data_IF_647488728803
#
_entry.id   IF_647488728803
#
_cell.length_a   1.000
_cell.length_b   1.000
_cell.length_c   1.000
_cell.angle_alpha   90.00
_cell.angle_beta   90.00
_cell.angle_gamma   90.00
#
_symmetry.space_group_name_H-M   'P 1'
#
loop_
_entity.id
_entity.type
_entity.pdbx_description
1 polymer ?
#
# COMPACT_ATOMS: atom_id res chain seq x y z
N UNK A 1 22.41 -49.79 -69.05
CA UNK A 1 23.09 -50.34 -68.13
C UNK A 1 23.53 -50.08 -67.35
N UNK A 2 23.49 -49.54 -65.90
CA UNK A 2 22.32 -49.60 -64.99
C UNK A 2 21.99 -48.56 -63.89
N UNK A 3 21.31 -47.84 -63.68
CA UNK A 3 21.24 -47.17 -62.80
C UNK A 3 21.40 -47.10 -61.42
N UNK A 4 22.63 -46.46 -60.60
CA UNK A 4 22.22 -46.72 -59.04
C UNK A 4 21.46 -45.31 -58.45
N UNK A 5 20.24 -45.71 -58.17
CA UNK A 5 18.86 -45.17 -57.66
C UNK A 5 19.85 -44.75 -55.85
N UNK A 6 20.10 -43.55 -55.36
CA UNK A 6 20.34 -42.94 -53.76
C UNK A 6 19.40 -42.92 -53.54
N UNK A 7 18.27 -43.93 -52.56
CA UNK A 7 17.29 -43.63 -51.68
C UNK A 7 17.78 -42.69 -50.44
N UNK A 8 17.64 -41.06 -50.26
CA UNK A 8 17.69 -40.92 -48.69
C UNK A 8 16.63 -41.27 -47.67
N UNK A 9 16.74 -41.94 -46.95
CA UNK A 9 15.89 -42.07 -45.79
C UNK A 9 15.90 -41.22 -45.12
N UNK A 10 14.64 -40.24 -44.90
CA UNK A 10 14.53 -39.34 -44.00
C UNK A 10 13.83 -40.32 -42.49
N UNK A 11 14.54 -40.31 -41.18
CA UNK A 11 14.06 -40.72 -40.03
C UNK A 11 13.29 -39.71 -39.48
N UNK A 12 11.96 -39.71 -39.50
CA UNK A 12 10.79 -38.76 -38.58
C UNK A 12 11.43 -39.45 -37.09
N UNK A 13 11.94 -38.78 -36.12
CA UNK A 13 12.06 -38.41 -34.89
C UNK A 13 10.51 -37.82 -34.63
N UNK A 14 9.98 -39.15 -33.81
CA UNK A 14 8.44 -38.63 -33.09
C UNK A 14 8.59 -38.00 -31.80
N UNK A 15 8.70 -37.58 -31.25
CA UNK A 15 8.58 -36.53 -30.05
C UNK A 15 7.66 -36.74 -29.39
N UNK A 16 7.64 -38.03 -28.32
CA UNK A 16 6.61 -38.11 -27.65
C UNK A 16 6.78 -36.86 -26.23
N UNK A 17 5.82 -35.94 -26.66
CA UNK A 17 5.73 -34.99 -25.34
C UNK A 17 4.63 -35.52 -24.69
N UNK A 18 4.95 -36.08 -23.47
CA UNK A 18 4.00 -36.33 -22.59
C UNK A 18 3.16 -35.18 -21.91
N UNK A 19 2.42 -34.33 -22.24
CA UNK A 19 1.69 -33.56 -21.42
C UNK A 19 1.15 -34.22 -20.13
N UNK A 20 1.78 -33.81 -19.68
CA UNK A 20 1.19 -34.07 -17.45
C UNK A 20 -0.43 -33.46 -17.42
N UNK A 21 -0.98 -34.15 -16.78
CA UNK A 21 -2.42 -33.55 -16.46
C UNK A 21 -2.53 -32.45 -16.14
N UNK A 22 -2.45 -31.30 -15.74
CA UNK A 22 -2.73 -30.14 -15.29
C UNK A 22 -4.06 -30.05 -14.55
N UNK A 23 -3.78 -30.11 -13.14
CA UNK A 23 -4.46 -30.11 -11.86
C UNK A 23 -4.70 -28.45 -11.42
N UNK A 24 -5.75 -27.89 -10.73
CA UNK A 24 -5.64 -26.80 -10.06
C UNK A 24 -4.60 -27.00 -8.87
N UNK A 25 -3.67 -26.05 -8.20
CA UNK A 25 -2.74 -25.98 -7.33
C UNK A 25 -3.78 -25.63 -6.03
N UNK A 26 -3.52 -26.59 -5.36
CA UNK A 26 -4.31 -27.06 -3.71
C UNK A 26 -3.80 -25.42 -3.40
N UNK A 27 -2.83 -24.63 -3.29
CA UNK A 27 -2.62 -23.54 -2.87
C UNK A 27 -2.27 -22.55 -3.90
N UNK A 28 -3.20 -22.08 -4.45
CA UNK A 28 -3.18 -21.07 -5.63
C UNK A 28 -1.92 -19.78 -5.58
N UNK A 29 -1.31 -19.66 -6.45
CA UNK A 29 -0.21 -18.02 -6.23
C UNK A 29 -0.99 -17.46 -6.77
N UNK A 30 -0.61 -16.27 -5.81
CA UNK A 30 -1.19 -14.92 -6.28
C UNK A 30 -0.23 -13.62 -6.11
N UNK A 31 -0.37 -12.66 -6.77
CA UNK A 31 0.93 -11.53 -6.76
C UNK A 31 -0.49 -10.11 -6.86
N UNK A 32 0.63 -8.89 -5.90
CA UNK A 32 -0.75 -7.73 -5.36
C UNK A 32 0.56 -7.04 -5.62
N UNK A 33 0.05 -5.81 -5.80
CA UNK A 33 1.02 -4.72 -5.81
C UNK A 33 -0.17 -3.49 -5.24
N UNK A 34 0.63 -2.80 -4.60
CA UNK A 34 -0.47 -1.04 -3.93
C UNK A 34 0.84 0.00 -3.19
N UNK A 35 0.59 0.76 -3.60
CA UNK A 35 0.95 2.35 -3.64
C UNK A 35 0.25 2.93 -2.20
N UNK A 36 1.30 2.81 -1.31
CA UNK A 36 1.15 4.03 0.01
C UNK A 36 2.20 4.48 0.24
N UNK A 37 1.28 6.13 0.15
CA UNK A 37 2.13 7.25 0.03
C UNK A 37 3.02 7.07 -1.24
N UNK A 38 4.02 7.07 -1.57
CA UNK A 38 5.04 6.93 -2.79
C UNK A 38 5.73 5.93 -2.55
N UNK A 39 5.46 4.98 -2.23
CA UNK A 39 5.94 3.78 -2.04
C UNK A 39 5.23 2.24 -2.58
N UNK A 40 5.48 1.73 -3.52
CA UNK A 40 4.80 0.60 -4.10
C UNK A 40 5.30 -0.51 -3.24
N UNK A 41 4.80 -1.56 -2.85
CA UNK A 41 4.70 -2.48 -1.89
C UNK A 41 3.99 -3.33 -3.17
N UNK A 42 4.68 -4.35 -2.83
CA UNK A 42 4.40 -6.01 -3.88
C UNK A 42 3.91 -7.07 -2.85
N UNK A 43 3.54 -7.73 -3.30
CA UNK A 43 3.22 -9.56 -2.47
C UNK A 43 3.15 -10.20 -3.42
N UNK A 44 4.09 -11.50 -3.09
CA UNK A 44 3.89 -12.72 -4.07
C UNK A 44 4.30 -14.12 -3.00
N UNK A 45 2.77 -14.77 -2.93
CA UNK A 45 2.72 -15.96 -2.18
C UNK A 45 1.84 -16.64 -2.44
N UNK A 46 1.62 -17.82 -2.18
CA UNK A 46 0.60 -19.44 -2.41
C UNK A 46 -0.53 -19.45 -1.38
N UNK A 47 -1.50 -19.18 -1.51
CA UNK A 47 -3.13 -19.42 -0.75
C UNK A 47 -3.49 -20.76 0.16
N UNK A 48 -2.68 -21.33 0.82
CA UNK A 48 -3.65 -22.34 0.82
C UNK A 48 -5.09 -22.25 1.77
N UNK A 49 -5.64 -23.36 1.62
CA UNK A 49 -7.01 -23.15 2.10
C UNK A 49 -7.07 -23.92 3.72
N UNK A 50 -8.30 -23.62 4.56
CA UNK A 50 -8.73 -24.28 5.73
C UNK A 50 -9.11 -25.29 5.54
N UNK A 51 -10.24 -25.59 4.44
CA UNK A 51 -10.35 -26.88 4.43
C UNK A 51 -10.94 -27.45 5.47
N UNK A 52 -12.34 -27.04 6.18
CA UNK A 52 -12.51 -27.55 7.78
C UNK A 52 -11.30 -28.12 8.88
N UNK A 53 -10.28 -27.67 8.77
CA UNK A 53 -8.94 -28.34 9.68
C UNK A 53 -8.72 -27.04 10.40
N UNK A 54 -8.26 -27.37 11.85
CA UNK A 54 -8.12 -26.23 12.86
C UNK A 54 -6.48 -26.04 11.97
N UNK A 55 -6.60 -24.53 12.06
CA UNK A 55 -5.13 -24.19 11.93
C UNK A 55 -4.39 -23.80 12.89
N UNK A 56 -4.45 -22.70 13.88
CA UNK A 56 -3.26 -22.63 14.88
C UNK A 56 -3.51 -23.58 15.63
N UNK A 57 -2.45 -24.38 16.61
CA UNK A 57 -2.18 -24.90 16.95
C UNK A 57 -2.34 -27.09 16.75
N UNK A 58 -2.50 -26.76 15.42
CA UNK A 58 -2.55 -27.89 14.57
C UNK A 58 -1.73 -27.82 13.49
N UNK A 59 -1.79 -27.38 12.25
CA UNK A 59 -1.41 -27.17 10.88
C UNK A 59 -0.66 -26.12 11.16
N UNK A 60 -0.73 -25.01 11.85
CA UNK A 60 0.25 -24.35 12.15
C UNK A 60 0.76 -24.52 13.74
N UNK A 61 1.69 -25.42 14.08
CA UNK A 61 1.97 -25.68 15.58
C UNK A 61 2.15 -24.27 16.16
N UNK A 62 2.04 -23.84 17.16
CA UNK A 62 2.52 -22.75 18.15
C UNK A 62 4.00 -22.80 18.78
N UNK A 63 4.84 -21.96 18.64
CA UNK A 63 5.97 -21.68 19.22
C UNK A 63 7.01 -22.45 17.90
N UNK A 64 6.60 -22.50 16.88
CA UNK A 64 7.71 -23.34 15.54
C UNK A 64 7.13 -21.97 14.97
N UNK A 65 8.52 -22.18 14.07
CA UNK A 65 8.64 -21.28 12.82
C UNK A 65 7.92 -22.41 11.91
N UNK A 66 7.18 -20.68 10.99
CA UNK A 66 6.74 -20.67 10.22
C UNK A 66 6.87 -19.82 8.81
N UNK A 67 6.97 -20.29 7.69
CA UNK A 67 6.93 -20.01 6.06
C UNK A 67 5.53 -19.00 5.69
N UNK A 68 4.72 -18.64 6.51
CA UNK A 68 3.58 -17.66 6.49
C UNK A 68 3.23 -17.71 5.08
N UNK A 69 2.48 -19.25 4.74
CA UNK A 69 1.90 -19.25 3.80
C UNK A 69 2.23 -20.90 3.13
N UNK A 70 2.35 -21.02 1.81
CA UNK A 70 2.53 -22.76 1.33
C UNK A 70 3.52 -22.34 -0.15
N UNK A 71 3.79 -23.81 -0.34
CA UNK A 71 4.93 -23.89 -1.67
C UNK A 71 6.34 -22.97 -1.08
N UNK A 72 6.76 -21.88 -2.26
CA UNK A 72 7.43 -21.32 -1.54
C UNK A 72 6.97 -20.15 -0.68
N UNK A 73 8.44 -19.65 -0.08
CA UNK A 73 7.79 -18.37 0.89
C UNK A 73 7.35 -17.28 0.43
N UNK A 74 6.17 -16.86 1.26
CA UNK A 74 5.31 -15.21 0.77
C UNK A 74 6.72 -14.24 0.57
N UNK A 75 6.73 -13.73 -0.25
CA UNK A 75 7.49 -12.64 -0.53
C UNK A 75 6.73 -10.96 -0.89
N UNK A 76 7.45 -10.06 0.49
CA UNK A 76 7.16 -9.20 0.24
C UNK A 76 7.99 -7.99 -0.27
N UNK A 77 8.00 -6.92 -1.42
CA UNK A 77 8.93 -5.93 -1.89
C UNK A 77 8.75 -4.73 -1.48
N UNK A 78 9.36 -4.05 -1.27
CA UNK A 78 9.43 -2.50 -1.03
C UNK A 78 10.08 -1.77 -2.09
N UNK A 79 9.73 -0.68 -2.98
CA UNK A 79 10.49 -0.09 -3.38
C UNK A 79 11.24 1.37 -3.06
N UNK A 80 10.74 1.40 -1.60
CA UNK A 80 11.85 2.41 -0.61
C UNK A 80 12.01 1.92 0.41
N UNK A 81 12.86 2.18 1.14
CA UNK A 81 13.22 2.03 2.74
C UNK A 81 12.15 2.30 3.23
N UNK A 82 11.68 1.97 4.02
CA UNK A 82 10.47 1.56 5.04
C UNK A 82 10.51 1.20 6.64
N UNK A 83 9.83 1.97 7.61
CA UNK A 83 10.10 1.27 8.85
C UNK A 83 8.85 0.63 9.41
N UNK A 84 9.53 -0.25 10.23
CA UNK A 84 8.81 -1.61 10.66
C UNK A 84 9.00 -1.55 11.93
N UNK A 85 8.33 -1.89 13.10
CA UNK A 85 8.55 -1.20 14.45
C UNK A 85 9.76 -0.46 15.09
N UNK A 86 9.62 0.84 14.11
CA UNK A 86 10.63 1.82 14.73
C UNK A 86 12.13 1.71 14.30
N UNK A 87 12.09 0.04 13.42
CA UNK A 87 13.26 -0.44 12.50
C UNK A 87 13.40 0.30 11.23
N UNK A 88 14.36 0.67 10.58
CA UNK A 88 14.46 0.81 9.35
C UNK A 88 14.83 -0.53 8.86
N UNK A 89 13.62 -0.90 7.66
CA UNK A 89 14.12 -1.87 6.62
C UNK A 89 14.40 -1.98 5.08
N UNK A 90 15.13 -1.82 4.86
CA UNK A 90 15.68 -1.05 3.74
C UNK A 90 15.24 -1.45 1.78
N UNK A 91 15.05 -0.68 1.02
CA UNK A 91 14.40 -1.36 -0.42
C UNK A 91 14.67 -2.88 -0.78
N UNK A 92 13.55 -3.41 -1.15
CA UNK A 92 14.29 -4.77 -1.95
C UNK A 92 13.28 -5.59 -1.19
N UNK A 93 13.29 -7.11 -1.74
CA UNK A 93 12.70 -7.90 -1.29
C UNK A 93 13.02 -8.95 0.01
N UNK A 94 12.36 -9.43 0.67
CA UNK A 94 11.92 -10.07 1.85
C UNK A 94 11.42 -11.19 1.90
N UNK A 95 11.76 -12.26 2.36
CA UNK A 95 10.39 -13.39 3.02
C UNK A 95 9.63 -13.26 4.65
N UNK A 96 8.33 -13.47 4.79
CA UNK A 96 7.66 -13.20 5.80
C UNK A 96 7.66 -14.74 5.98
N UNK A 97 8.27 -14.45 7.53
CA UNK A 97 8.10 -15.88 8.38
C UNK A 97 7.14 -15.56 9.29
N UNK A 98 6.73 -16.09 9.96
CA UNK A 98 5.79 -16.17 11.65
C UNK A 98 6.04 -17.29 12.02
N UNK A 99 6.06 -16.84 13.81
CA UNK A 99 6.32 -17.92 14.81
C UNK A 99 4.76 -17.23 15.41
N UNK A 100 3.92 -18.16 15.61
CA UNK A 100 2.92 -18.24 16.37
C UNK A 100 3.07 -18.52 17.74
N UNK A 101 2.27 -17.70 18.99
CA UNK A 101 2.52 -18.42 20.10
C UNK A 101 0.53 -18.20 20.23
N UNK A 102 0.45 -18.59 21.99
CA UNK A 102 -1.18 -18.69 21.66
C UNK A 102 -1.42 -17.22 22.13
N UNK A 103 -0.15 -16.40 22.52
CA UNK A 103 -0.59 -14.92 22.62
C UNK A 103 0.09 -13.20 21.63
N UNK A 104 1.01 -13.56 21.49
CA UNK A 104 1.63 -12.78 20.52
C UNK A 104 2.50 -13.45 19.34
N UNK A 105 2.30 -12.96 18.16
CA UNK A 105 3.45 -13.94 17.01
C UNK A 105 4.42 -13.30 16.74
N UNK A 106 5.70 -13.67 16.38
CA UNK A 106 6.82 -12.97 16.33
C UNK A 106 6.58 -13.13 14.45
N UNK A 107 6.79 -11.97 13.82
CA UNK A 107 7.03 -12.00 12.53
C UNK A 107 8.19 -11.28 11.57
N UNK A 108 9.14 -11.76 11.09
CA UNK A 108 10.15 -11.76 10.09
C UNK A 108 10.32 -11.39 9.17
N UNK A 109 11.20 -10.53 8.80
CA UNK A 109 11.49 -10.33 7.74
C UNK A 109 12.80 -10.79 6.88
N UNK A 110 12.77 -11.45 6.20
CA UNK A 110 14.21 -12.50 5.96
C UNK A 110 14.91 -12.16 4.73
N UNK A 111 15.99 -12.01 4.42
CA UNK A 111 16.76 -11.44 3.23
C UNK A 111 16.97 -12.69 2.30
N UNK A 112 17.21 -13.94 2.75
CA UNK A 112 16.69 -14.78 1.49
C UNK A 112 15.36 -15.12 1.20
N UNK A 113 15.49 -15.05 -0.68
CA UNK A 113 13.56 -14.96 -1.07
C UNK A 113 13.60 -16.58 -1.61
N UNK A 114 14.67 -17.64 -1.38
CA UNK A 114 14.57 -18.54 -2.44
C UNK A 114 14.22 -19.64 -1.53
N UNK A 115 13.72 -19.66 0.00
CA UNK A 115 13.02 -20.66 0.59
C UNK A 115 11.69 -21.66 0.08
N UNK A 116 11.74 -22.81 0.10
CA UNK A 116 10.71 -23.82 -0.24
C UNK A 116 10.32 -24.48 1.48
N UNK A 117 10.04 -23.50 2.26
CA UNK A 117 10.16 -23.83 3.34
C UNK A 117 10.57 -22.75 4.74
N UNK A 118 10.33 -23.46 5.52
CA UNK A 118 11.50 -22.93 6.91
C UNK A 118 13.11 -23.54 6.35
N UNK A 119 13.69 -22.84 6.64
CA UNK A 119 15.49 -23.28 6.32
C UNK A 119 15.51 -24.22 7.33
N UNK A 120 16.11 -25.13 6.44
CA UNK A 120 17.06 -26.43 7.63
C UNK A 120 18.07 -25.37 8.60
N UNK A 121 18.55 -24.85 7.88
CA UNK A 121 19.66 -23.94 8.83
C UNK A 121 19.04 -22.63 8.77
N UNK A 122 18.45 -21.78 10.12
CA UNK A 122 18.22 -20.35 10.15
C UNK A 122 19.11 -19.67 10.57
N UNK A 123 19.48 -18.51 9.93
CA UNK A 123 20.57 -17.78 9.66
C UNK A 123 19.94 -16.61 10.74
N UNK A 124 19.81 -16.30 11.97
CA UNK A 124 19.68 -14.83 12.48
C UNK A 124 20.62 -13.52 11.18
N UNK A 125 21.39 -13.53 11.32
CA UNK A 125 22.25 -12.37 10.81
C UNK A 125 21.36 -12.11 9.44
N UNK A 126 20.10 -12.72 9.27
CA UNK A 126 19.53 -13.35 7.47
C UNK A 126 18.50 -12.01 7.79
N UNK A 127 17.93 -12.23 9.32
CA UNK A 127 16.68 -11.32 9.85
C UNK A 127 17.14 -10.02 9.52
N UNK A 128 16.19 -9.18 8.89
CA UNK A 128 16.59 -7.91 8.50
C UNK A 128 15.40 -7.28 9.43
N UNK A 129 14.29 -7.79 9.84
CA UNK A 129 12.97 -6.98 10.86
C UNK A 129 13.01 -8.07 11.21
N UNK A 130 12.90 -7.91 13.29
CA UNK A 130 11.80 -8.95 13.52
C UNK A 130 11.06 -8.13 14.48
N UNK A 131 9.41 -8.81 14.68
CA UNK A 131 8.83 -7.81 15.69
C UNK A 131 7.65 -8.77 16.63
N UNK A 132 7.32 -8.25 17.69
CA UNK A 132 5.87 -9.42 18.37
C UNK A 132 4.73 -8.35 17.31
N UNK A 133 4.00 -9.15 17.57
CA UNK A 133 2.36 -8.19 16.97
C UNK A 133 0.89 -9.14 17.84
N UNK A 134 0.49 -8.96 18.67
CA UNK A 134 -0.76 -9.20 18.99
C UNK A 134 -1.51 -9.55 18.06
N UNK A 135 -1.82 -10.95 17.71
CA UNK A 135 -3.38 -10.94 16.97
C UNK A 135 -4.37 -10.35 17.23
N UNK A 136 -5.27 -10.22 16.26
CA UNK A 136 -6.96 -9.70 16.36
C UNK A 136 -7.68 -10.80 15.85
N UNK A 137 -8.35 -11.45 17.15
CA UNK A 137 -9.75 -11.94 16.60
C UNK A 137 -10.65 -11.46 15.55
N UNK A 138 -11.34 -12.18 14.38
CA UNK A 138 -12.41 -11.98 13.76
C UNK A 138 -13.51 -12.65 14.28
N UNK A 139 -14.19 -11.86 13.70
CA UNK A 139 -16.05 -12.41 13.78
C UNK A 139 -16.09 -13.71 12.76
N UNK A 140 -15.66 -13.48 11.46
CA UNK A 140 -15.68 -14.27 10.22
C UNK A 140 -14.58 -15.34 9.97
N UNK A 141 -14.74 -16.40 9.71
CA UNK A 141 -13.95 -17.51 9.02
C UNK A 141 -13.41 -16.98 7.79
N UNK A 142 -12.18 -16.46 7.63
CA UNK A 142 -11.35 -16.38 6.37
C UNK A 142 -10.48 -17.91 6.05
N UNK A 143 -11.75 -18.31 5.27
CA UNK A 143 -11.50 -19.67 4.39
C UNK A 143 -9.71 -19.62 3.70
N UNK A 144 -9.33 -19.23 3.14
CA UNK A 144 -8.27 -18.89 2.13
C UNK A 144 -7.27 -18.04 2.83
N UNK A 145 -5.87 -18.28 3.25
CA UNK A 145 -5.21 -17.72 3.61
C UNK A 145 -4.60 -16.46 2.35
N UNK A 146 -4.59 -15.10 3.73
CA UNK A 146 -4.97 -13.85 2.73
C UNK A 146 -3.61 -13.04 3.41
N UNK A 147 -2.78 -13.14 2.63
CA UNK A 147 -1.54 -11.67 2.82
C UNK A 147 -2.21 -10.16 1.95
N UNK A 148 -2.36 -9.30 2.75
CA UNK A 148 -3.27 -8.24 2.35
C UNK A 148 -2.68 -6.33 2.29
N UNK A 149 -2.38 -5.55 1.87
CA UNK A 149 -1.87 -4.11 2.47
C UNK A 149 -3.44 -3.51 2.49
N UNK A 150 -3.19 -3.42 3.77
CA UNK A 150 -4.79 -2.39 4.37
C UNK A 150 -4.52 -1.43 5.15
N UNK A 151 -5.60 -0.64 5.60
CA UNK A 151 -5.46 0.25 6.48
C UNK A 151 -4.67 1.75 5.78
N UNK A 152 -4.65 1.87 4.78
CA UNK A 152 -3.75 2.68 3.69
C UNK A 152 -3.86 4.40 4.27
N UNK A 153 -3.02 4.94 4.49
CA UNK A 153 -3.28 6.42 5.13
C UNK A 153 -2.11 6.56 3.98
N UNK A 154 -1.67 8.02 4.16
CA UNK A 154 -0.67 8.72 3.21
C UNK A 154 0.83 8.21 3.81
N UNK A 155 1.31 7.93 4.95
CA UNK A 155 2.00 7.37 5.56
C UNK A 155 2.48 6.15 6.14
N UNK A 156 1.43 5.17 5.91
CA UNK A 156 1.47 4.32 6.09
C UNK A 156 0.49 2.79 5.80
N UNK A 157 0.70 1.63 5.98
CA UNK A 157 -0.19 0.74 6.16
C UNK A 157 0.11 -0.53 7.14
N UNK A 158 -0.86 -1.44 7.17
CA UNK A 158 -1.40 -2.83 7.44
C UNK A 158 -1.07 -3.49 6.93
N UNK A 159 0.66 -4.23 7.04
CA UNK A 159 0.28 -5.08 6.38
C UNK A 159 -0.59 -6.79 7.31
N UNK A 160 -1.66 -7.22 6.65
CA UNK A 160 -2.63 -7.90 7.14
C UNK A 160 -2.12 -9.78 6.93
N UNK A 161 -1.85 -10.08 7.85
CA UNK A 161 -1.97 -12.18 7.62
C UNK A 161 -2.73 -12.47 8.37
N UNK A 162 -4.27 -12.96 7.78
CA UNK A 162 -5.33 -13.31 7.79
C UNK A 162 -5.25 -14.86 7.21
N UNK A 163 -5.95 -15.50 7.98
CA UNK A 163 -6.34 -16.97 8.04
C UNK A 163 -6.90 -17.51 9.25
N UNK A 164 -8.40 -18.54 9.00
CA UNK A 164 -9.03 -18.84 9.92
C UNK A 164 -9.92 -17.71 10.63
N UNK A 165 -9.81 -17.34 12.08
CA UNK A 165 -10.28 -16.27 12.89
C UNK A 165 -9.46 -15.08 13.29
N UNK A 166 -8.31 -15.10 12.30
CA UNK A 166 -7.03 -14.27 13.13
C UNK A 166 -6.55 -13.33 12.06
N UNK A 167 -6.29 -12.32 12.56
CA UNK A 167 -5.90 -11.25 11.80
C UNK A 167 -4.39 -10.63 12.60
N UNK A 168 -2.94 -10.53 12.02
CA UNK A 168 -2.58 -10.34 12.07
C UNK A 168 -1.08 -9.08 11.74
N UNK A 169 -1.61 -7.92 12.08
CA UNK A 169 -1.75 -6.13 11.78
C UNK A 169 -0.08 -6.25 12.26
N UNK A 170 0.62 -5.70 10.92
CA UNK A 170 1.96 -5.42 10.88
C UNK A 170 2.24 -3.62 10.11
N UNK A 171 2.64 -2.84 11.60
CA UNK A 171 2.37 -1.43 10.51
C UNK A 171 3.38 -1.61 10.05
N UNK A 172 3.32 -0.84 8.96
CA UNK A 172 4.77 -0.78 8.40
C UNK A 172 4.36 1.02 7.23
N UNK A 173 5.66 1.98 7.87
CA UNK A 173 5.27 3.11 7.60
C UNK A 173 6.26 3.69 6.47
N UNK A 174 6.06 4.74 5.64
CA UNK A 174 6.54 4.76 4.37
C UNK A 174 7.25 6.44 4.20
N UNK A 175 8.27 6.59 3.61
CA UNK A 175 9.12 7.75 3.47
C UNK A 175 8.26 8.88 3.02
N UNK A 176 6.86 8.89 3.05
CA UNK A 176 6.32 9.66 2.07
C UNK A 176 6.33 11.85 2.32
N UNK A 177 6.55 11.91 3.25
CA UNK A 177 7.07 13.07 4.14
C UNK A 177 8.59 13.67 3.53
N UNK A 178 9.65 12.32 3.62
CA UNK A 178 10.81 12.74 3.69
C UNK A 178 10.54 12.99 1.48
N UNK A 179 10.17 12.35 0.79
CA UNK A 179 10.29 12.29 -0.39
C UNK A 179 9.40 13.33 -1.34
N UNK A 180 8.08 13.84 -0.53
CA UNK A 180 7.80 14.94 -0.83
C UNK A 180 7.70 16.20 -0.63
N UNK A 181 8.76 16.46 0.67
CA UNK A 181 8.97 17.60 0.79
C UNK A 181 10.74 17.77 0.27
N UNK A 182 11.26 16.75 0.08
CA UNK A 182 12.39 16.74 -1.14
C UNK A 182 11.90 17.33 -2.71
N UNK A 183 11.02 17.07 -3.03
CA UNK A 183 10.43 17.27 -4.17
C UNK A 183 9.98 18.43 -4.42
N UNK A 184 9.16 19.13 -3.52
CA UNK A 184 8.43 20.75 -2.97
C UNK A 184 10.07 21.28 -3.33
N UNK A 185 11.11 20.91 -2.47
CA UNK A 185 11.90 21.69 -2.54
C UNK A 185 12.98 21.76 -3.64
N UNK A 186 12.66 21.21 -4.66
CA UNK A 186 13.64 21.37 -5.80
C UNK A 186 12.51 21.95 -6.70
N UNK A 187 11.49 21.37 -6.68
CA UNK A 187 10.42 22.32 -7.95
C UNK A 187 9.89 23.66 -7.41
N UNK A 188 10.09 24.31 -6.51
CA UNK A 188 10.13 25.13 -6.14
C UNK A 188 11.32 26.53 -6.32
N UNK A 189 11.84 25.57 -7.15
CA UNK A 189 13.26 26.84 -7.69
C UNK A 189 12.32 27.41 -9.40
N UNK A 190 11.87 26.71 -9.70
CA UNK A 190 10.60 27.48 -10.96
C UNK A 190 9.14 27.42 -10.57
N UNK A 191 8.19 27.25 -9.96
CA UNK A 191 6.99 26.46 -9.53
C UNK A 191 5.92 27.11 -10.82
N UNK A 192 5.25 26.09 -11.27
CA UNK A 192 3.90 26.53 -11.79
C UNK A 192 2.79 26.97 -10.69
N UNK A 193 1.62 27.51 -10.84
CA UNK A 193 0.49 27.86 -10.60
C UNK A 193 0.22 25.97 -9.63
N UNK A 194 0.04 25.31 -10.69
CA UNK A 194 -0.04 23.77 -10.15
C UNK A 194 0.34 22.83 -8.69
N UNK A 195 2.43 23.63 -9.01
CA UNK A 195 3.22 23.26 -8.03
C UNK A 195 2.66 24.14 -6.58
N UNK A 196 2.41 25.27 -6.89
CA UNK A 196 2.32 25.80 -5.55
C UNK A 196 0.91 25.19 -4.59
N UNK A 197 -0.11 24.68 -5.51
CA UNK A 197 -1.23 24.54 -5.05
C UNK A 197 -1.29 23.11 -4.84
N UNK A 198 -0.27 22.03 -5.09
CA UNK A 198 -0.10 20.79 -4.30
C UNK A 198 0.85 21.15 -3.32
N UNK A 199 1.62 21.58 -3.22
CA UNK A 199 2.46 22.01 -2.19
C UNK A 199 1.96 22.58 -0.87
N UNK A 200 0.90 23.71 -1.22
CA UNK A 200 -0.39 24.20 0.10
C UNK A 200 -0.87 22.65 0.34
N UNK A 201 -1.56 22.32 -0.68
CA UNK A 201 -2.60 20.83 0.20
C UNK A 201 -1.82 19.84 0.69
N UNK A 202 -0.52 19.82 0.30
CA UNK A 202 0.01 18.47 0.96
C UNK A 202 0.58 19.40 2.33
N UNK A 203 0.81 20.91 2.21
CA UNK A 203 1.46 21.21 3.63
C UNK A 203 -0.01 21.01 4.62
N UNK A 204 -0.82 21.76 4.55
CA UNK A 204 -2.17 21.43 4.90
C UNK A 204 -3.01 19.89 5.19
N UNK A 205 -3.10 18.92 4.41
CA UNK A 205 -3.09 17.62 4.78
C UNK A 205 -2.35 16.58 5.90
N UNK A 206 -0.93 17.40 5.93
CA UNK A 206 -0.26 16.67 6.67
C UNK A 206 0.45 17.61 7.86
N UNK A 207 -0.26 18.81 8.06
CA UNK A 207 -0.63 19.57 9.23
C UNK A 207 0.85 19.99 9.81
N UNK A 208 1.22 20.60 8.66
CA UNK A 208 3.06 21.06 9.05
C UNK A 208 2.57 22.58 8.76
N UNK A 209 3.72 23.54 8.20
CA UNK A 209 3.42 25.21 8.22
C UNK A 209 2.16 25.87 7.46
N UNK A 210 1.44 25.85 8.29
CA UNK A 210 0.37 26.51 8.13
C UNK A 210 0.07 27.42 6.84
N UNK A 211 1.02 28.17 7.49
CA UNK A 211 1.08 30.15 6.94
C UNK A 211 1.75 29.82 5.80
N UNK A 212 2.95 29.08 5.45
CA UNK A 212 3.75 28.85 4.50
C UNK A 212 2.74 27.87 3.01
N UNK A 213 1.71 27.25 4.00
CA UNK A 213 0.77 26.17 2.87
C UNK A 213 -0.32 27.53 2.19
N UNK A 214 -0.82 28.63 3.41
CA UNK A 214 -1.53 29.94 2.84
C UNK A 214 -0.69 30.99 1.99
N UNK A 215 0.81 31.00 1.90
CA UNK A 215 1.25 32.15 1.06
C UNK A 215 1.20 31.04 -0.91
N UNK A 216 1.32 30.03 -0.27
CA UNK A 216 1.73 29.47 -1.43
C UNK A 216 -0.16 28.95 -2.32
N UNK A 217 -1.07 28.78 -1.24
CA UNK A 217 -1.82 28.61 -1.84
C UNK A 217 -2.47 29.70 -2.46
N UNK A 218 -2.18 31.01 -2.20
CA UNK A 218 -3.02 32.42 -2.64
C UNK A 218 -1.81 33.02 -3.67
N UNK A 219 -0.56 32.19 -3.95
CA UNK A 219 0.29 32.59 -5.37
C UNK A 219 -0.42 31.94 -6.26
N UNK A 220 -1.25 30.57 -6.18
CA UNK A 220 -1.37 29.94 -7.01
C UNK A 220 -2.53 29.99 -7.67
N UNK A 221 -3.48 30.92 -6.66
CA UNK A 221 -4.72 31.41 -6.88
C UNK A 221 -4.69 32.80 -8.03
N UNK A 222 -3.39 33.63 -7.89
CA UNK A 222 -3.20 34.65 -8.20
C UNK A 222 -2.45 34.68 -9.78
N UNK A 223 -2.17 33.31 -9.81
CA UNK A 223 -1.73 32.79 -11.04
C UNK A 223 -2.56 32.17 -12.00
N UNK A 224 -3.95 32.22 -11.46
CA UNK A 224 -4.86 30.97 -12.34
C UNK A 224 -5.56 30.08 -11.74
N UNK A 225 -5.20 29.56 -10.89
CA UNK A 225 -5.62 28.57 -10.12
C UNK A 225 -7.02 28.94 -9.30
N UNK A 226 -7.69 29.42 -10.01
CA UNK A 226 -9.47 29.56 -9.11
C UNK A 226 -10.63 29.33 -9.59
N UNK A 227 -10.49 27.94 -10.56
CA UNK A 227 -11.41 27.14 -10.10
C UNK A 227 -12.22 26.67 -9.06
N UNK A 228 -13.63 26.13 -8.94
CA UNK A 228 -13.78 25.80 -7.64
C UNK A 228 -13.55 24.53 -6.76
N UNK A 229 -12.52 23.87 -7.16
CA UNK A 229 -11.61 22.63 -6.10
C UNK A 229 -10.83 23.63 -5.71
N UNK A 230 -9.73 24.73 -6.19
CA UNK A 230 -8.91 25.28 -5.88
C UNK A 230 -9.15 26.00 -4.90
N UNK A 231 -10.60 26.94 -5.12
CA UNK A 231 -10.98 28.31 -3.95
C UNK A 231 -11.83 26.55 -2.47
N UNK A 232 -12.08 25.79 -2.83
CA UNK A 232 -12.56 25.11 -1.98
C UNK A 232 -11.11 24.40 -1.33
N UNK A 233 -10.15 24.01 -1.55
CA UNK A 233 -8.89 23.83 -0.86
C UNK A 233 -7.96 24.88 -0.37
N UNK A 234 -8.79 26.72 -1.22
CA UNK A 234 -8.27 27.66 -0.14
C UNK A 234 -9.32 28.07 1.22
N UNK A 235 -10.30 27.40 0.94
CA UNK A 235 -11.33 27.57 2.07
C UNK A 235 -11.06 26.55 3.41
N UNK A 236 -10.74 25.47 3.04
CA UNK A 236 -10.43 24.59 4.01
C UNK A 236 -9.36 25.23 5.02
N UNK A 237 -8.56 25.55 3.92
CA UNK A 237 -7.20 26.04 5.04
C UNK A 237 -7.03 27.30 5.21
N UNK A 238 -8.14 28.10 5.04
CA UNK A 238 -8.55 29.49 6.23
C UNK A 238 -9.29 28.93 7.33
N UNK A 239 -9.82 27.92 7.27
CA UNK A 239 -10.64 27.54 8.64
C UNK A 239 -9.58 26.80 9.40
N UNK A 240 -8.94 25.97 8.35
CA UNK A 240 -7.78 25.12 9.44
C UNK A 240 -6.86 26.07 10.06
N UNK A 241 -6.40 27.37 9.33
CA UNK A 241 -6.05 28.49 10.16
C UNK A 241 -7.08 29.22 11.24
N UNK A 242 -8.18 29.01 11.60
CA UNK A 242 -9.28 29.50 12.26
C UNK A 242 -9.59 31.19 11.52
N UNK A 243 -9.53 30.93 10.63
CA UNK A 243 -9.96 32.39 10.29
C UNK A 243 -10.89 32.29 8.93
N UNK A 244 -12.30 32.04 9.42
CA UNK A 244 -13.90 31.35 9.27
C UNK A 244 -14.09 32.03 8.52
N UNK A 245 -13.99 33.94 8.27
CA UNK A 245 -14.40 34.69 7.54
C UNK A 245 -14.05 34.63 6.61
N UNK A 246 -12.93 34.55 6.23
CA UNK A 246 -12.05 34.57 4.54
C UNK A 246 -12.62 32.88 4.00
N UNK A 247 -12.78 32.05 5.12
CA UNK A 247 -12.92 30.34 4.55
C UNK A 247 -14.22 30.34 4.37
N UNK A 248 -15.56 31.12 4.60
CA UNK A 248 -17.21 31.11 4.15
C UNK A 248 -16.84 32.20 2.86
N UNK A 249 -15.88 33.10 2.71
CA UNK A 249 -15.98 34.03 1.11
C UNK A 249 -15.64 32.96 0.25
N UNK A 250 -14.35 32.40 0.49
CA UNK A 250 -13.97 31.49 -0.45
C UNK A 250 -14.48 30.37 -0.85
N UNK A 251 -15.35 29.75 0.37
CA UNK A 251 -16.33 28.66 -0.33
C UNK A 251 -17.20 28.66 -0.81
N UNK A 252 -17.72 30.34 -0.79
CA UNK A 252 -18.96 30.94 -1.69
C UNK A 252 -18.63 31.18 -3.11
N UNK A 253 -17.25 31.54 -3.50
CA UNK A 253 -16.75 31.47 -4.70
C UNK A 253 -16.96 29.94 -5.28
N UNK A 254 -16.40 29.12 -4.20
CA UNK A 254 -15.97 27.97 -4.75
C UNK A 254 -17.65 27.47 -5.27
N UNK A 255 -18.50 27.75 -4.34
CA UNK A 255 -19.87 27.39 -4.84
C UNK A 255 -20.58 28.09 -5.61
N UNK A 256 -20.34 28.87 -5.93
CA UNK A 256 -20.54 29.66 -7.08
C UNK A 256 -20.37 28.85 -8.46
N UNK A 257 -19.15 29.08 -8.40
CA UNK A 257 -18.50 28.26 -9.46
C UNK A 257 -18.92 26.42 -10.33
N UNK A 258 -19.13 25.67 -8.79
CA UNK A 258 -19.52 24.76 -8.60
C UNK A 258 -20.85 24.77 -9.26
N UNK A 259 -21.86 25.17 -9.07
CA UNK A 259 -23.11 25.52 -9.45
C UNK A 259 -23.20 26.00 -11.05
N UNK A 260 -22.55 26.82 -11.22
CA UNK A 260 -22.11 26.91 -12.69
C UNK A 260 -21.72 25.55 -13.79
N UNK A 261 -20.82 25.06 -13.02
CA UNK A 261 -20.71 23.72 -13.82
C UNK A 261 -21.29 22.64 -13.68
N UNK A 262 -22.76 22.74 -12.24
CA UNK A 262 -23.48 21.19 -12.30
C UNK A 262 -22.98 20.40 -11.22
N UNK A 263 -21.85 20.61 -10.83
CA UNK A 263 -21.07 19.53 -10.13
C UNK A 263 -21.77 19.43 -8.41
N UNK A 264 -22.48 18.75 -7.95
CA UNK A 264 -23.51 18.83 -6.93
C UNK A 264 -22.84 18.06 -5.62
N UNK A 265 -21.70 17.34 -5.92
CA UNK A 265 -20.44 17.16 -4.43
C UNK A 265 -19.92 18.42 -4.40
N UNK A 266 -19.11 19.39 -5.11
CA UNK A 266 -18.93 20.74 -4.02
C UNK A 266 -20.03 21.39 -3.76
N UNK A 267 -20.87 21.44 -4.69
CA UNK A 267 -22.36 22.19 -3.79
C UNK A 267 -22.37 22.12 -2.59
N UNK A 268 -22.88 20.45 -2.70
CA UNK A 268 -23.09 20.06 -1.04
C UNK A 268 -21.68 20.45 -0.09
N UNK A 269 -20.66 20.07 -0.37
CA UNK A 269 -19.20 20.35 0.45
C UNK A 269 -19.01 21.70 1.08
N UNK A 270 -18.99 22.48 -0.18
CA UNK A 270 -19.72 24.17 0.02
C UNK A 270 -20.29 24.64 0.89
N UNK A 271 -21.93 24.11 0.56
CA UNK A 271 -22.74 24.74 1.52
C UNK A 271 -22.73 23.77 2.92
N UNK A 272 -22.68 22.35 3.14
CA UNK A 272 -22.00 22.51 4.48
C UNK A 272 -20.95 22.77 5.00
N UNK A 273 -19.71 23.27 4.71
CA UNK A 273 -18.81 24.13 5.00
C UNK A 273 -19.62 25.38 5.52
N UNK A 274 -20.05 26.47 4.73
CA UNK A 274 -20.66 27.58 4.94
C UNK A 274 -21.47 27.43 6.29
N UNK A 275 -22.44 26.51 6.02
CA UNK A 275 -23.24 26.62 7.07
C UNK A 275 -22.74 26.29 8.46
N UNK A 276 -21.65 25.26 8.68
CA UNK A 276 -20.94 25.04 9.92
C UNK A 276 -19.84 26.52 9.87
N UNK A 277 -19.07 26.68 9.17
CA UNK A 277 -18.35 28.31 9.81
C UNK A 277 -18.67 29.27 9.66
N UNK A 278 -20.01 29.68 9.42
CA UNK A 278 -20.98 31.01 9.35
C UNK A 278 -21.37 31.07 10.98
N UNK A 279 -21.25 30.01 11.87
CA UNK A 279 -21.71 30.32 13.43
C UNK A 279 -20.23 30.00 14.15
N UNK A 280 -19.42 30.23 13.46
CA UNK A 280 -17.62 30.52 14.26
C UNK A 280 -17.56 31.91 13.51
N UNK A 281 -17.84 32.25 12.86
CA UNK A 281 -17.55 34.04 12.72
C UNK A 281 -17.91 34.55 13.39
N UNK A 282 -16.82 35.30 14.28
CA UNK A 282 -17.04 36.35 15.58
C UNK A 282 -17.14 37.48 14.54
#
# INVERSE_FOLDING_TARGET
MKNVVSALSFLFLVNYAFAQIKTPAASPLTKSESTVGLTTINLEYSRPSKNNRKIYGDLVPFNTMWRTGANKNSIITFSDDVMISGATLTKGSYSIFAKPTIGNWEVFFYKNTENWGVPETWVDSLVAVKLSVTPVMLNNTVETFTLNIANITSSSCHLEILWENLNVPVKIEVPTDKKVSANITQVMAGPTANDYYNAARYYRESKKDLSQAMIWMEKSVSMGNNKFWHLRQKSLLEADMGNYKAAVNSAKESLKLATEAANNDYIKMNNDSIAEWSKKVK
#
